data_IF_721814705833
#
_entry.id   IF_721814705833
#
_cell.length_a   1.000
_cell.length_b   1.000
_cell.length_c   1.000
_cell.angle_alpha   90.00
_cell.angle_beta   90.00
_cell.angle_gamma   90.00
#
_symmetry.space_group_name_H-M   'P 1'
#
loop_
_entity.id
_entity.type
_entity.pdbx_description
1 polymer ?
#
# COMPACT_ATOMS: atom_id res chain seq x y z
N UNK A 1 -42.07 -1.66 -2.04
CA UNK A 1 -40.77 -2.65 -2.01
C UNK A 1 -39.96 -2.61 -0.81
N UNK A 2 -40.10 -4.24 -0.29
CA UNK A 2 -38.95 -4.50 0.71
C UNK A 2 -37.62 -4.32 0.49
N UNK A 3 -36.53 -3.43 1.21
CA UNK A 3 -35.22 -3.32 0.82
C UNK A 3 -34.60 -3.95 1.66
N UNK A 4 -33.35 -4.58 0.96
CA UNK A 4 -32.81 -5.55 1.04
C UNK A 4 -31.59 -5.32 1.99
N UNK A 5 -31.29 -5.22 3.39
CA UNK A 5 -30.42 -5.14 4.18
C UNK A 5 -29.02 -5.44 3.67
N UNK A 6 -27.73 -4.76 3.43
CA UNK A 6 -26.70 -4.98 4.02
C UNK A 6 -26.24 -6.03 4.69
N UNK A 7 -25.03 -6.41 4.63
CA UNK A 7 -24.98 -7.54 5.85
C UNK A 7 -24.67 -7.05 7.10
N UNK A 8 -24.53 -7.38 8.46
CA UNK A 8 -24.61 -6.96 9.45
C UNK A 8 -23.14 -5.52 9.63
N UNK A 9 -22.23 -6.06 9.69
CA UNK A 9 -20.65 -6.06 9.19
C UNK A 9 -20.45 -4.65 8.53
N UNK A 10 -21.33 -4.22 7.39
CA UNK A 10 -21.31 -2.91 6.73
C UNK A 10 -22.54 -2.31 7.07
N UNK A 11 -23.68 -2.36 7.49
CA UNK A 11 -24.78 -1.95 7.99
C UNK A 11 -24.50 -0.66 8.64
N UNK A 12 -23.22 -1.08 10.00
CA UNK A 12 -22.89 -0.23 11.03
C UNK A 12 -21.76 1.04 10.19
N UNK A 13 -20.89 0.61 9.24
CA UNK A 13 -19.99 1.33 8.97
C UNK A 13 -20.38 2.67 8.35
N UNK A 14 -19.90 3.39 8.28
CA UNK A 14 -19.61 4.82 7.92
C UNK A 14 -18.42 4.93 6.34
N UNK A 15 -18.71 5.34 5.79
CA UNK A 15 -18.04 5.43 4.12
C UNK A 15 -16.71 6.23 4.33
N UNK A 16 -15.40 6.14 3.84
CA UNK A 16 -14.51 6.95 4.21
C UNK A 16 -15.02 7.71 3.29
N UNK A 17 -14.82 9.21 3.53
CA UNK A 17 -15.24 10.53 2.72
C UNK A 17 -13.74 11.47 3.23
N UNK A 18 -12.95 11.65 1.83
CA UNK A 18 -12.32 13.16 1.89
C UNK A 18 -13.22 13.92 0.77
N UNK A 19 -13.08 15.21 1.21
CA UNK A 19 -13.89 15.68 0.50
C UNK A 19 -13.04 16.37 -0.31
N UNK A 20 -13.78 16.58 -1.77
CA UNK A 20 -13.25 17.30 -2.78
C UNK A 20 -13.63 18.85 -3.09
N UNK A 21 -12.63 19.54 -2.47
CA UNK A 21 -13.17 20.94 -2.07
C UNK A 21 -12.45 21.53 -3.66
N UNK A 22 -13.04 22.65 -4.07
CA UNK A 22 -12.50 23.28 -5.15
C UNK A 22 -11.99 24.66 -4.36
N UNK A 23 -10.41 24.64 -3.91
CA UNK A 23 -9.75 25.60 -3.66
C UNK A 23 -8.39 25.98 -3.83
N UNK A 24 -7.75 26.74 -4.19
CA UNK A 24 -6.69 27.52 -4.63
C UNK A 24 -5.43 26.46 -4.25
N UNK A 25 -5.64 26.46 -2.81
CA UNK A 25 -4.64 25.26 -1.90
C UNK A 25 -5.00 24.06 -1.40
N UNK A 26 -5.26 23.11 -2.05
CA UNK A 26 -5.64 21.44 -1.77
C UNK A 26 -4.68 20.80 -0.74
N UNK A 27 -4.56 20.68 0.81
CA UNK A 27 -3.89 19.98 1.10
C UNK A 27 -4.26 18.37 1.85
N UNK A 28 -5.14 18.36 1.98
CA UNK A 28 -6.49 17.36 2.23
C UNK A 28 -6.37 16.14 1.71
N UNK A 29 -5.44 15.68 0.87
CA UNK A 29 -5.52 14.44 0.36
C UNK A 29 -3.63 14.12 0.00
N UNK A 30 -3.29 14.98 0.70
CA UNK A 30 -1.54 14.54 0.43
C UNK A 30 -1.04 14.61 -1.31
N UNK A 31 -1.49 15.16 -2.08
CA UNK A 31 -1.52 14.89 -3.69
C UNK A 31 -0.24 15.88 -4.12
N UNK A 32 0.81 15.85 -4.60
CA UNK A 32 1.82 16.26 -5.25
C UNK A 32 1.63 17.68 -5.75
N UNK A 33 1.80 18.19 -5.23
CA UNK A 33 1.71 20.34 -5.32
C UNK A 33 2.26 20.32 -7.33
N UNK A 34 2.87 19.23 -8.03
CA UNK A 34 3.61 19.57 -8.95
C UNK A 34 3.32 18.50 -10.01
N UNK A 35 3.09 18.67 -11.54
CA UNK A 35 2.77 17.66 -12.11
C UNK A 35 3.56 17.08 -12.72
N UNK A 36 3.40 15.91 -13.61
CA UNK A 36 4.61 14.82 -14.15
C UNK A 36 5.46 15.85 -14.80
N UNK A 37 6.60 15.24 -15.43
CA UNK A 37 7.24 15.57 -15.88
C UNK A 37 6.76 15.75 -18.00
N UNK A 38 6.65 16.87 -18.40
CA UNK A 38 6.20 16.90 -19.74
C UNK A 38 6.63 15.65 -20.48
N UNK A 39 7.64 15.31 -20.56
CA UNK A 39 8.10 13.96 -21.30
C UNK A 39 7.25 12.74 -20.98
N UNK A 40 6.82 12.86 -19.31
CA UNK A 40 6.47 11.87 -19.04
C UNK A 40 4.72 11.63 -19.93
N UNK A 41 4.54 12.75 -19.98
CA UNK A 41 2.68 12.76 -20.72
C UNK A 41 3.28 12.13 -22.09
N UNK A 42 4.08 13.00 -22.66
CA UNK A 42 4.04 12.68 -23.49
C UNK A 42 4.41 11.18 -24.48
N UNK A 43 5.46 10.85 -23.75
CA UNK A 43 5.74 9.62 -24.01
C UNK A 43 4.61 8.69 -23.21
N UNK A 44 3.30 8.80 -22.64
CA UNK A 44 2.24 8.01 -22.15
C UNK A 44 1.01 8.14 -23.00
N UNK A 45 1.27 9.50 -23.47
CA UNK A 45 0.23 9.60 -24.93
C UNK A 45 0.21 8.83 -25.74
N UNK A 46 1.98 8.66 -26.21
CA UNK A 46 2.08 7.58 -27.00
C UNK A 46 1.84 6.30 -27.65
N UNK A 47 2.26 5.95 -25.69
CA UNK A 47 2.02 4.30 -25.80
C UNK A 47 0.64 4.07 -25.46
N UNK A 48 -0.15 4.78 -25.26
CA UNK A 48 -1.81 4.78 -25.20
C UNK A 48 -2.19 4.87 -26.45
N UNK A 49 -1.67 5.58 -27.12
CA UNK A 49 -2.30 5.15 -29.08
C UNK A 49 -1.89 3.76 -29.74
N UNK A 50 -0.80 3.37 -29.30
CA UNK A 50 -0.73 1.94 -29.39
C UNK A 50 -1.40 0.51 -28.91
N UNK A 51 -2.13 1.05 -27.64
CA UNK A 51 -3.25 -0.20 -26.84
C UNK A 51 -3.77 -0.67 -27.42
N UNK A 52 -3.93 -1.57 -28.02
CA UNK A 52 -5.27 -2.87 -28.36
C UNK A 52 -6.29 -2.77 -27.62
N UNK A 53 -7.19 -2.05 -27.69
CA UNK A 53 -8.02 -1.91 -26.74
C UNK A 53 -9.24 -2.98 -27.26
N UNK A 54 -8.85 -3.83 -28.16
CA UNK A 54 -10.11 -4.82 -28.24
C UNK A 54 -9.10 -6.47 -27.76
N UNK A 55 -7.96 -6.14 -26.87
CA UNK A 55 -7.20 -7.41 -25.86
C UNK A 55 -7.57 -6.62 -24.12
N UNK A 56 -7.47 -7.62 -23.65
CA UNK A 56 -6.79 -7.87 -22.19
C UNK A 56 -5.04 -7.20 -21.78
N UNK A 57 -5.24 -6.59 -21.31
CA UNK A 57 -3.48 -6.37 -20.95
C UNK A 57 -2.83 -7.78 -20.13
N UNK A 58 -1.88 -7.73 -20.00
CA UNK A 58 -0.89 -8.57 -19.83
C UNK A 58 -1.66 -8.69 -18.45
N UNK A 59 -1.80 -9.97 -17.87
CA UNK A 59 -2.47 -10.29 -16.63
C UNK A 59 -1.42 -10.28 -15.52
N UNK A 60 -0.42 -10.51 -15.68
CA UNK A 60 0.48 -10.65 -14.83
C UNK A 60 1.45 -9.45 -14.50
N UNK A 61 1.11 -8.08 -16.01
CA UNK A 61 1.88 -6.65 -15.51
C UNK A 61 3.22 -7.04 -15.87
N UNK A 62 4.08 -8.06 -16.23
CA UNK A 62 4.97 -8.53 -16.12
C UNK A 62 6.36 -7.63 -16.51
N UNK A 63 5.98 -6.43 -17.46
CA UNK A 63 7.04 -5.37 -17.72
C UNK A 63 7.28 -4.50 -15.96
N UNK A 64 6.13 -4.46 -15.85
CA UNK A 64 5.94 -3.24 -14.67
C UNK A 64 6.68 -3.85 -13.21
N UNK A 65 6.44 -4.92 -13.01
CA UNK A 65 6.70 -5.67 -12.02
C UNK A 65 8.49 -6.18 -12.58
N UNK A 66 8.68 -6.34 -13.57
CA UNK A 66 10.12 -6.63 -13.60
C UNK A 66 11.05 -5.05 -13.23
N UNK A 67 10.73 -4.03 -13.90
CA UNK A 67 11.31 -2.61 -13.69
C UNK A 67 11.02 -1.91 -12.23
N UNK A 68 10.18 -2.76 -11.50
CA UNK A 68 9.76 -2.56 -10.15
C UNK A 68 10.95 -2.91 -9.17
N UNK A 69 10.79 -4.23 -10.08
CA UNK A 69 12.12 -5.13 -9.13
C UNK A 69 13.44 -4.49 -9.57
N UNK A 70 13.52 -4.62 -10.52
CA UNK A 70 14.88 -3.77 -10.86
C UNK A 70 15.41 -2.53 -9.92
N UNK A 71 14.18 -1.51 -9.58
CA UNK A 71 14.22 -0.89 -9.12
C UNK A 71 14.58 -1.18 -7.23
N UNK A 72 14.26 -2.25 -6.91
CA UNK A 72 14.53 -2.65 -5.27
C UNK A 72 15.60 -3.54 -5.25
N UNK A 73 16.13 -3.92 -6.50
CA UNK A 73 17.14 -4.90 -6.69
C UNK A 73 16.38 -6.75 -6.50
N UNK A 74 15.46 -6.46 -6.18
CA UNK A 74 14.24 -7.87 -6.25
C UNK A 74 13.91 -8.76 -7.68
N UNK A 75 13.88 -9.81 -7.52
CA UNK A 75 13.13 -10.61 -8.41
C UNK A 75 11.07 -9.68 -8.87
N UNK A 76 11.11 -10.17 -9.84
CA UNK A 76 9.28 -9.70 -10.26
C UNK A 76 8.31 -10.65 -9.89
N UNK A 77 8.59 -11.78 -8.94
CA UNK A 77 7.81 -12.56 -8.39
C UNK A 77 7.80 -12.22 -6.69
N UNK A 78 8.65 -11.61 -6.51
CA UNK A 78 8.55 -10.49 -5.19
C UNK A 78 7.47 -9.44 -5.31
N UNK A 79 7.62 -8.79 -6.34
CA UNK A 79 6.64 -7.69 -6.80
C UNK A 79 5.28 -8.12 -6.87
N UNK A 80 3.98 -7.45 -6.29
CA UNK A 80 2.69 -7.23 -6.48
C UNK A 80 2.23 -6.06 -6.76
N UNK A 81 1.47 -6.20 -8.18
CA UNK A 81 1.12 -4.50 -8.36
C UNK A 81 -0.20 -4.42 -8.21
N UNK A 82 -1.63 -3.10 -8.38
CA UNK A 82 -2.64 -3.23 -7.91
C UNK A 82 -2.85 -1.49 -8.27
N UNK A 83 -4.17 -1.89 -8.12
CA UNK A 83 -5.31 -0.34 -8.30
C UNK A 83 -4.64 0.66 -7.28
N UNK A 84 -3.84 1.22 -6.97
CA UNK A 84 -3.27 1.70 -5.62
C UNK A 84 -2.68 1.07 -4.93
N UNK A 85 -1.82 1.57 -3.61
CA UNK A 85 -1.67 0.98 -2.57
C UNK A 85 -2.76 0.27 -1.73
N UNK A 86 -4.16 1.18 -1.89
CA UNK A 86 -5.58 0.67 -0.80
C UNK A 86 -5.64 -0.48 -1.43
N UNK A 87 -5.87 -0.89 -2.73
CA UNK A 87 -6.14 -2.28 -3.27
C UNK A 87 -5.03 -3.63 -2.82
N UNK A 88 -3.77 -3.49 -2.81
CA UNK A 88 -2.97 -4.09 -2.04
C UNK A 88 -3.18 -4.13 -0.70
N UNK A 89 -3.52 -3.20 0.12
CA UNK A 89 -3.85 -3.59 1.63
C UNK A 89 -5.15 -4.55 1.36
N UNK A 90 -5.92 -3.88 0.75
CA UNK A 90 -7.65 -4.86 0.58
C UNK A 90 -6.66 -6.75 0.43
N UNK A 91 -6.17 -6.41 -1.05
CA UNK A 91 -6.17 -8.48 -1.33
C UNK A 91 -4.39 -8.80 0.20
N UNK A 92 -4.01 -7.90 0.57
CA UNK A 92 -3.60 -8.50 2.05
C UNK A 92 -4.56 -9.29 2.95
N UNK A 93 -5.37 -8.23 3.24
CA UNK A 93 -6.72 -8.48 4.51
C UNK A 93 -7.40 -9.60 3.69
N UNK A 94 -7.63 -9.95 2.66
CA UNK A 94 -8.78 -10.62 2.41
C UNK A 94 -8.28 -11.80 2.10
N UNK A 95 -7.08 -11.87 1.84
CA UNK A 95 -5.64 -13.30 1.84
C UNK A 95 -5.21 -13.43 3.70
N UNK A 96 -4.54 -12.62 3.95
CA UNK A 96 -4.18 -13.35 5.90
C UNK A 96 -5.52 -12.73 6.94
N UNK A 97 -5.93 -11.48 6.48
CA UNK A 97 -7.57 -11.11 7.51
C UNK A 97 -8.57 -12.47 7.50
N UNK A 98 -10.12 -11.92 7.46
CA UNK A 98 -11.03 -12.12 7.31
C UNK A 98 -11.63 -12.47 8.94
N UNK A 99 -12.85 -13.85 8.98
CA UNK A 99 -13.40 -13.86 10.58
C UNK A 99 -12.98 -14.44 10.70
N UNK A 100 -12.84 -14.29 12.66
CA UNK A 100 -11.59 -15.14 13.42
C UNK A 100 -10.14 -14.62 13.31
N UNK A 101 -9.75 -13.70 12.49
CA UNK A 101 -8.42 -13.37 12.13
C UNK A 101 -8.81 -11.67 13.11
N UNK A 102 -7.41 -11.12 13.11
CA UNK A 102 -7.36 -10.20 14.03
C UNK A 102 -5.97 -9.35 12.93
N UNK A 103 -5.99 -7.69 12.63
CA UNK A 103 -4.90 -6.98 12.38
C UNK A 103 -4.88 -6.40 13.41
N UNK A 104 -3.32 -5.22 13.44
CA UNK A 104 -2.84 -4.78 14.73
C UNK A 104 -2.83 -3.35 13.97
N UNK A 105 -2.75 -2.56 14.66
CA UNK A 105 -2.74 -0.88 13.99
C UNK A 105 -2.26 -0.02 15.70
N UNK A 106 -1.37 0.90 15.11
CA UNK A 106 -1.20 1.80 16.67
C UNK A 106 -1.42 3.75 15.89
N UNK A 107 -2.59 3.99 16.58
CA UNK A 107 -3.07 5.10 16.45
C UNK A 107 -2.36 6.45 16.93
N UNK A 108 -2.62 7.75 16.30
CA UNK A 108 -3.15 7.44 15.21
C UNK A 108 -1.95 7.21 14.17
N UNK A 109 -2.57 6.82 13.05
CA UNK A 109 -2.28 6.11 11.66
C UNK A 109 -3.10 6.23 10.63
N UNK A 110 -2.55 5.98 9.50
CA UNK A 110 -3.77 5.48 8.03
C UNK A 110 -4.98 5.03 8.29
N UNK A 111 -6.23 5.82 8.39
CA UNK A 111 -7.23 5.28 8.99
C UNK A 111 -7.76 4.15 7.74
N UNK A 112 -7.69 4.18 6.77
CA UNK A 112 -7.72 2.76 5.75
C UNK A 112 -6.96 1.50 6.25
N UNK A 113 -6.24 1.32 7.30
CA UNK A 113 -5.57 -0.14 7.58
C UNK A 113 -6.94 -0.43 8.23
N UNK A 114 -7.66 0.05 9.61
CA UNK A 114 -8.70 -0.76 10.21
C UNK A 114 -9.73 -0.46 9.55
N UNK A 115 -9.97 0.15 8.70
CA UNK A 115 -11.28 0.59 7.42
C UNK A 115 -11.66 -0.75 7.14
N UNK A 116 -10.06 -1.09 6.12
CA UNK A 116 -10.22 -2.56 5.33
C UNK A 116 -10.53 -3.43 5.64
N UNK A 117 -9.80 -3.64 7.34
CA UNK A 117 -9.93 -4.82 8.30
C UNK A 117 -11.23 -5.40 8.17
N UNK A 118 -11.76 -4.22 8.57
CA UNK A 118 -13.29 -4.32 8.84
C UNK A 118 -13.99 -4.38 7.42
N UNK A 119 -13.95 -3.85 6.36
CA UNK A 119 -14.91 -4.73 5.13
C UNK A 119 -14.73 -5.87 4.76
N UNK A 120 -13.17 -6.50 5.30
CA UNK A 120 -13.22 -7.70 5.07
C UNK A 120 -13.53 -8.72 5.97
N UNK A 121 -14.05 -8.24 7.24
CA UNK A 121 -14.86 -8.82 8.40
C UNK A 121 -13.42 -9.44 9.63
N UNK A 122 -12.16 -8.94 9.12
CA UNK A 122 -11.00 -9.23 10.42
C UNK A 122 -11.02 -8.02 11.38
N UNK A 123 -10.90 -9.04 12.40
CA UNK A 123 -11.09 -7.83 13.76
C UNK A 123 -9.68 -6.85 13.84
N UNK A 124 -10.01 -5.90 14.21
CA UNK A 124 -9.20 -4.78 14.74
C UNK A 124 -8.87 -4.79 15.74
N UNK A 125 -7.46 -4.74 15.96
CA UNK A 125 -6.36 -4.91 18.00
C UNK A 125 -5.97 -2.49 17.20
N UNK A 126 -6.22 -2.23 18.44
CA UNK A 126 -5.69 -1.12 18.55
C UNK A 126 -5.04 -0.79 19.58
N UNK A 127 -3.43 -0.16 19.36
CA UNK A 127 -2.74 0.00 20.18
C UNK A 127 -2.74 1.94 19.87
N UNK A 128 -1.77 2.34 20.96
CA UNK A 128 -1.74 4.15 20.62
C UNK A 128 -0.50 4.11 20.57
N UNK A 129 0.50 5.37 20.34
CA UNK A 129 1.57 5.62 19.95
C UNK A 129 1.60 6.72 21.44
N UNK A 130 3.09 6.99 21.82
CA UNK A 130 3.48 7.68 22.59
C UNK A 130 2.44 9.33 22.32
N UNK A 131 2.51 9.89 23.64
CA UNK A 131 2.24 11.02 23.18
C UNK A 131 3.37 11.78 22.50
N UNK A 132 4.64 11.97 21.77
CA UNK A 132 5.47 11.98 20.76
C UNK A 132 4.87 11.88 19.63
N UNK A 133 4.26 11.08 19.32
CA UNK A 133 3.84 10.24 18.13
C UNK A 133 5.16 9.05 17.83
N UNK A 134 6.17 8.73 18.54
CA UNK A 134 6.63 7.11 18.37
C UNK A 134 5.73 6.39 18.88
N UNK A 135 6.57 4.99 18.19
CA UNK A 135 5.93 4.06 18.23
C UNK A 135 6.32 3.63 19.63
N UNK A 136 5.42 3.15 20.69
CA UNK A 136 5.73 2.77 22.10
C UNK A 136 6.31 1.02 21.82
N UNK A 137 7.39 0.34 21.74
CA UNK A 137 7.46 -1.10 21.87
C UNK A 137 6.58 -1.67 22.91
N UNK A 138 6.60 -1.10 24.28
CA UNK A 138 5.58 -2.03 25.28
C UNK A 138 4.01 -2.00 25.11
N UNK A 139 3.80 -0.95 24.66
CA UNK A 139 2.24 -1.22 23.93
C UNK A 139 2.60 -2.14 22.50
N UNK A 140 3.18 -2.34 21.97
CA UNK A 140 2.95 -3.06 20.70
C UNK A 140 3.50 -4.34 21.30
N UNK A 141 4.25 -4.82 22.55
CA UNK A 141 3.97 -6.18 23.11
C UNK A 141 2.76 -6.50 23.48
N UNK A 142 1.81 -5.27 24.69
CA UNK A 142 0.64 -5.60 25.37
C UNK A 142 -0.48 -6.23 23.66
N UNK A 143 0.03 -5.09 22.69
CA UNK A 143 -0.81 -5.42 21.57
C UNK A 143 -1.12 -6.84 21.02
N UNK A 144 0.12 -7.13 20.56
CA UNK A 144 0.46 -8.70 19.40
C UNK A 144 0.23 -9.69 21.21
N UNK A 145 0.48 -9.71 22.21
CA UNK A 145 0.64 -10.79 23.58
C UNK A 145 -1.30 -10.92 23.40
N UNK A 146 -2.12 -10.07 23.35
CA UNK A 146 -3.58 -10.05 23.62
C UNK A 146 -4.31 -10.66 22.40
N UNK A 147 -3.85 -9.86 20.81
CA UNK A 147 -4.98 -10.00 19.73
C UNK A 147 -4.00 -11.18 19.08
N UNK A 148 -3.12 -11.46 18.97
CA UNK A 148 -1.83 -12.63 18.11
C UNK A 148 -2.33 -12.17 16.80
N UNK A 149 -2.04 -10.79 16.19
CA UNK A 149 -2.48 -10.54 14.77
C UNK A 149 -2.29 -11.41 14.01
N UNK A 150 -2.77 -11.48 12.61
CA UNK A 150 -2.75 -12.26 11.23
C UNK A 150 -1.89 -10.97 10.67
N UNK A 151 -1.99 -9.76 10.51
CA UNK A 151 -1.30 -8.84 10.02
C UNK A 151 -0.93 -7.78 11.22
N UNK A 152 0.28 -6.94 11.14
CA UNK A 152 0.49 -5.84 11.92
C UNK A 152 1.41 -4.54 11.15
N UNK A 153 0.17 -3.66 10.51
CA UNK A 153 0.66 -2.46 9.67
C UNK A 153 1.31 -1.62 11.03
N UNK A 154 2.94 -1.02 10.20
CA UNK A 154 3.61 0.32 10.72
C UNK A 154 3.41 1.11 9.25
N UNK A 155 2.59 2.11 9.60
CA UNK A 155 2.71 3.43 8.81
C UNK A 155 4.41 4.25 8.54
N UNK A 156 5.26 3.92 7.54
CA UNK A 156 6.59 4.88 8.30
C UNK A 156 7.07 5.54 6.83
N UNK A 157 7.17 6.91 6.26
CA UNK A 157 6.89 7.97 7.17
C UNK A 157 5.56 7.38 7.36
N UNK A 158 5.32 7.83 9.04
CA UNK A 158 3.23 7.85 9.52
C UNK A 158 2.66 8.84 8.73
N UNK A 159 1.29 8.46 8.68
CA UNK A 159 0.01 9.59 8.15
C UNK A 159 -0.58 9.67 9.43
N UNK A 160 -1.24 10.58 10.21
CA UNK A 160 -0.66 11.74 9.70
C UNK A 160 0.21 12.50 10.15
N UNK A 161 1.15 11.98 11.40
CA UNK A 161 2.37 12.38 12.25
C UNK A 161 3.41 13.11 11.69
N UNK A 162 3.63 11.58 10.16
CA UNK A 162 5.41 12.09 9.62
C UNK A 162 6.76 11.43 10.20
N UNK A 163 5.92 10.97 11.63
CA UNK A 163 7.00 9.74 11.84
C UNK A 163 7.50 8.94 11.00
N UNK A 164 9.08 8.79 11.38
CA UNK A 164 9.55 7.90 10.14
C UNK A 164 9.79 6.77 11.80
N UNK A 165 9.60 5.59 11.56
CA UNK A 165 10.21 4.48 12.49
C UNK A 165 11.59 4.32 11.85
N UNK A 166 12.56 4.22 12.87
CA UNK A 166 13.90 3.35 12.57
C UNK A 166 13.94 1.81 12.08
N UNK A 167 15.39 1.68 11.78
CA UNK A 167 15.19 0.30 11.20
C UNK A 167 15.39 -0.78 12.69
N UNK A 168 15.60 -0.36 14.04
CA UNK A 168 16.34 -1.19 14.51
C UNK A 168 14.41 -1.07 15.73
N UNK A 169 13.68 -0.14 15.48
CA UNK A 169 12.48 -0.47 15.88
C UNK A 169 11.70 -1.47 14.82
N UNK A 170 11.64 -1.22 13.34
CA UNK A 170 10.89 -2.44 12.83
C UNK A 170 11.71 -3.93 12.98
N UNK A 171 13.00 -4.07 13.01
CA UNK A 171 13.33 -5.48 13.49
C UNK A 171 13.17 -5.75 14.48
N UNK A 172 12.56 -4.98 16.15
CA UNK A 172 12.23 -5.85 16.92
C UNK A 172 10.88 -5.82 16.79
N UNK A 173 9.99 -5.16 16.04
CA UNK A 173 8.22 -5.28 15.76
C UNK A 173 8.21 -6.94 15.27
N UNK A 174 9.25 -7.14 13.95
CA UNK A 174 9.48 -8.23 13.01
C UNK A 174 9.21 -9.16 14.12
N UNK A 175 10.21 -9.07 15.08
CA UNK A 175 10.69 -10.46 16.05
C UNK A 175 9.32 -10.63 16.96
N UNK A 176 8.85 -9.64 16.84
CA UNK A 176 7.39 -9.59 17.75
C UNK A 176 6.33 -10.47 17.66
N UNK A 177 6.10 -9.97 16.01
CA UNK A 177 4.44 -9.94 15.33
C UNK A 177 4.80 -11.98 15.20
N UNK A 178 3.54 -11.97 15.27
CA UNK A 178 3.03 -13.93 15.09
C UNK A 178 3.08 -13.71 13.73
N UNK A 179 2.37 -12.59 12.80
CA UNK A 179 2.05 -13.06 11.23
C UNK A 179 2.92 -12.29 10.46
N UNK A 180 1.91 -11.66 9.54
CA UNK A 180 3.22 -10.67 8.58
C UNK A 180 2.86 -9.50 9.35
N UNK A 181 4.29 -8.49 9.12
CA UNK A 181 4.19 -7.54 9.28
C UNK A 181 4.49 -6.73 7.77
N UNK A 182 3.48 -5.87 7.79
CA UNK A 182 3.04 -4.76 6.72
C UNK A 182 4.05 -3.34 6.96
N UNK A 183 4.67 -2.80 6.20
CA UNK A 183 5.32 -1.56 6.41
C UNK A 183 4.93 -0.60 5.16
N UNK A 184 4.01 0.50 5.58
CA UNK A 184 3.10 0.79 4.66
C UNK A 184 4.33 2.18 4.52
N UNK A 185 4.64 2.34 3.32
CA UNK A 185 5.96 3.61 2.38
C UNK A 185 5.06 3.97 1.95
N UNK A 186 3.74 4.80 2.16
CA UNK A 186 3.34 5.44 0.52
C UNK A 186 4.27 6.36 0.80
N UNK A 187 5.11 6.69 1.68
CA UNK A 187 5.63 8.48 1.74
C UNK A 187 7.27 7.81 2.09
N UNK A 188 7.89 6.74 1.54
CA UNK A 188 8.89 6.13 2.01
C UNK A 188 9.87 6.81 1.09
N UNK A 189 9.64 7.86 0.11
CA UNK A 189 10.94 8.60 -0.94
C UNK A 189 11.19 9.82 0.30
N UNK A 190 10.45 10.20 1.03
CA UNK A 190 10.33 11.11 2.25
C UNK A 190 11.39 10.78 3.56
N UNK A 191 11.29 9.52 3.49
CA UNK A 191 12.26 8.81 4.78
C UNK A 191 13.92 8.93 4.59
N UNK A 192 14.57 8.41 5.39
CA UNK A 192 15.97 8.44 4.96
C UNK A 192 16.75 6.90 4.99
N UNK A 193 15.49 6.27 5.05
CA UNK A 193 15.93 4.51 5.03
C UNK A 193 14.73 3.90 4.54
N UNK A 194 14.54 2.64 4.17
CA UNK A 194 13.40 1.85 3.84
C UNK A 194 13.19 0.59 4.21
N UNK A 195 11.97 0.11 4.92
CA UNK A 195 12.12 -1.60 4.92
C UNK A 195 12.23 -2.66 3.99
N UNK A 196 12.32 -1.93 2.75
CA UNK A 196 12.67 -2.57 1.47
C UNK A 196 14.23 -3.49 2.01
N UNK A 197 15.17 -3.36 2.56
CA UNK A 197 16.01 -3.21 2.39
C UNK A 197 16.18 -4.49 3.62
N UNK A 198 14.83 -4.88 4.39
CA UNK A 198 14.18 -6.17 5.19
C UNK A 198 14.27 -7.00 4.42
N UNK A 199 13.38 -6.90 2.99
CA UNK A 199 12.88 -7.68 3.06
C UNK A 199 13.26 -8.77 1.84
N UNK A 200 13.12 -10.39 2.33
CA UNK A 200 13.74 -11.36 1.65
C UNK A 200 12.33 -12.16 1.67
N UNK A 201 12.90 -13.83 1.08
CA UNK A 201 12.13 -14.58 1.37
C UNK A 201 11.92 -15.66 2.35
N UNK A 202 12.46 -15.38 3.54
CA UNK A 202 12.64 -15.91 4.93
C UNK A 202 11.74 -14.85 5.99
N UNK A 203 11.51 -13.87 5.74
CA UNK A 203 11.13 -13.05 6.85
C UNK A 203 9.28 -12.69 6.26
N UNK A 204 8.53 -12.74 7.12
CA UNK A 204 7.11 -12.32 7.22
C UNK A 204 7.41 -10.67 7.06
N UNK A 205 7.76 -10.12 5.74
CA UNK A 205 7.85 -8.46 5.77
C UNK A 205 7.59 -8.42 4.23
N UNK A 206 6.46 -7.45 4.27
CA UNK A 206 6.17 -6.65 2.88
C UNK A 206 5.96 -5.55 3.33
N UNK A 207 6.48 -4.55 2.18
CA UNK A 207 6.50 -3.19 2.15
C UNK A 207 5.72 -2.26 0.98
N UNK A 208 4.95 -1.67 1.25
CA UNK A 208 3.37 -1.42 0.22
C UNK A 208 3.99 -0.11 0.07
N UNK A 209 4.41 0.60 -1.28
CA UNK A 209 4.34 1.78 -1.81
C UNK A 209 3.00 1.82 -2.85
N UNK A 210 3.44 3.72 -3.60
CA UNK A 210 2.54 4.26 -4.49
C UNK A 210 2.99 4.77 -5.15
N UNK A 211 2.73 5.32 -6.58
CA UNK A 211 2.75 5.99 -7.49
C UNK A 211 1.99 7.39 -6.73
N UNK A 212 0.82 7.47 -6.36
CA UNK A 212 0.20 8.70 -5.98
C UNK A 212 0.76 9.67 -5.23
N UNK A 213 2.02 9.62 -4.69
CA UNK A 213 2.70 10.61 -3.48
C UNK A 213 4.13 10.96 -4.48
N UNK A 214 5.03 10.75 -4.34
CA UNK A 214 6.28 11.29 -5.13
C UNK A 214 6.75 11.62 -6.75
N UNK A 215 5.73 10.29 -7.02
CA UNK A 215 5.65 10.16 -8.78
C UNK A 215 4.48 10.96 -9.16
N UNK A 216 3.64 11.88 -8.68
CA UNK A 216 3.01 12.89 -9.20
C UNK A 216 1.71 12.28 -9.58
N UNK A 217 1.37 10.60 -9.60
CA UNK A 217 0.65 9.89 -10.42
C UNK A 217 -0.88 9.68 -9.49
N UNK A 218 -1.44 10.26 -8.72
CA UNK A 218 -2.52 9.88 -7.70
C UNK A 218 -3.71 9.67 -8.37
N UNK A 219 -3.66 10.40 -9.58
CA UNK A 219 -5.03 10.23 -10.73
C UNK A 219 -4.64 8.41 -11.44
N UNK A 220 -3.64 8.15 -11.50
CA UNK A 220 -3.43 6.63 -12.13
C UNK A 220 -4.09 5.74 -11.17
N UNK A 221 -4.49 6.02 -9.91
CA UNK A 221 -4.66 4.61 -9.41
C UNK A 221 -3.03 3.54 -9.39
N UNK A 222 -2.20 3.67 -9.37
CA UNK A 222 -0.74 2.71 -8.94
C UNK A 222 -0.13 2.59 -8.09
N UNK A 223 -0.17 1.26 -7.03
CA UNK A 223 0.71 1.07 -6.16
C UNK A 223 0.95 -0.36 -6.09
N UNK A 224 2.05 -0.73 -5.44
CA UNK A 224 2.35 -1.72 -5.28
C UNK A 224 3.15 -2.66 -3.82
N UNK A 225 3.34 -3.91 -3.94
CA UNK A 225 3.96 -4.53 -2.70
C UNK A 225 5.18 -5.26 -3.14
N UNK A 226 6.36 -4.90 -2.47
CA UNK A 226 7.20 -5.80 -2.41
C UNK A 226 7.51 -6.53 -1.22
N UNK A 227 7.82 -7.94 -1.47
CA UNK A 227 7.84 -8.86 -0.30
C UNK A 227 8.43 -10.33 -0.94
N UNK A 228 8.16 -11.22 0.23
CA UNK A 228 8.54 -12.79 0.11
C UNK A 228 7.87 -13.05 -1.35
N UNK A 229 8.48 -13.77 -2.15
CA UNK A 229 7.69 -14.80 -3.05
C UNK A 229 6.40 -15.41 -2.49
N UNK A 230 6.79 -16.38 -1.49
CA UNK A 230 5.19 -16.77 -1.52
C UNK A 230 4.16 -16.12 -1.01
N UNK A 231 4.26 -14.61 -0.33
CA UNK A 231 3.08 -13.83 -0.32
C UNK A 231 2.81 -13.31 -1.40
N UNK A 232 3.44 -12.92 -2.24
CA UNK A 232 2.89 -13.00 -3.90
C UNK A 232 1.95 -13.42 -4.42
N UNK A 233 2.26 -14.80 -4.55
CA UNK A 233 2.06 -16.39 -4.84
C UNK A 233 0.79 -16.15 -4.60
N UNK A 234 0.39 -15.69 -3.22
CA UNK A 234 -1.08 -16.36 -2.24
C UNK A 234 -1.85 -14.69 -2.30
N UNK A 235 -1.22 -13.90 -2.97
CA UNK A 235 -1.95 -12.34 -3.11
C UNK A 235 -2.59 -12.65 -4.91
N UNK A 236 -2.25 -13.62 -5.48
CA UNK A 236 -2.58 -13.37 -7.06
C UNK A 236 -3.28 -14.74 -7.11
N UNK A 237 -3.70 -15.11 -6.04
CA UNK A 237 -5.21 -16.18 -6.09
C UNK A 237 -6.32 -15.62 -5.45
N UNK A 238 -6.28 -14.22 -4.75
CA UNK A 238 -7.26 -13.18 -4.40
C UNK A 238 -7.53 -12.53 -5.29
N UNK A 239 -6.43 -11.69 -5.64
CA UNK A 239 -6.97 -10.47 -7.04
C UNK A 239 -7.80 -11.13 -7.88
N UNK A 240 -8.93 -9.79 -8.79
CA UNK A 240 -9.34 -10.18 -10.02
C UNK A 240 -8.42 -10.40 -11.06
N UNK A 241 -8.68 -11.43 -11.68
CA UNK A 241 -7.99 -11.47 -13.40
C UNK A 241 -8.59 -10.11 -14.16
N UNK A 242 -6.67 -9.64 -14.55
CA UNK A 242 -7.01 -8.34 -15.44
C UNK A 242 -6.91 -7.51 -14.83
N UNK A 243 -7.10 -7.33 -13.66
CA UNK A 243 -7.07 -6.22 -12.68
C UNK A 243 -6.62 -4.94 -13.00
N UNK A 244 -5.61 -4.68 -13.51
CA UNK A 244 -4.69 -3.61 -14.02
C UNK A 244 -5.01 -3.71 -15.21
N UNK A 245 -5.09 -2.67 -15.51
CA UNK A 245 -6.04 -2.30 -16.85
C UNK A 245 -4.14 -1.96 -17.92
N UNK A 246 -4.09 -2.25 -19.18
CA UNK A 246 -3.16 -1.39 -19.62
C UNK A 246 -2.40 -0.34 -19.89
N UNK A 247 -2.90 0.69 -19.40
CA UNK A 247 -2.61 1.85 -19.09
C UNK A 247 -2.14 2.70 -18.04
N UNK A 248 -2.54 2.00 -17.04
CA UNK A 248 -1.86 1.69 -15.68
C UNK A 248 -0.55 1.00 -15.61
N UNK A 249 -0.50 0.05 -16.40
CA UNK A 249 0.78 -0.60 -16.94
C UNK A 249 1.50 -0.25 -17.50
N UNK A 250 1.51 0.63 -18.50
CA UNK A 250 1.98 1.76 -19.46
C UNK A 250 2.58 2.91 -18.52
N UNK A 251 1.52 3.34 -17.67
CA UNK A 251 1.92 4.35 -16.81
C UNK A 251 2.63 4.25 -15.78
N UNK A 252 3.20 3.13 -15.30
CA UNK A 252 4.07 2.93 -13.76
C UNK A 252 5.59 2.37 -14.60
N UNK A 253 5.64 1.76 -15.62
CA UNK A 253 6.37 1.75 -16.50
C UNK A 253 7.29 2.50 -16.69
N UNK A 254 6.49 3.75 -17.78
CA UNK A 254 6.84 4.95 -18.21
C UNK A 254 7.93 5.29 -17.46
N UNK A 255 6.81 5.81 -15.87
CA UNK A 255 7.23 6.59 -14.91
C UNK A 255 8.74 6.37 -14.35
N UNK A 256 9.01 5.13 -14.33
CA UNK A 256 10.24 4.39 -13.83
C UNK A 256 11.52 4.82 -14.34
N UNK A 257 11.13 5.35 -15.91
CA UNK A 257 12.26 6.12 -16.83
C UNK A 257 12.25 7.74 -16.17
N UNK A 258 11.56 8.32 -14.90
CA UNK A 258 11.48 9.77 -14.77
C UNK A 258 12.02 9.42 -13.52
N UNK A 259 12.51 8.64 -12.76
CA UNK A 259 12.54 8.22 -11.44
C UNK A 259 13.42 9.60 -11.15
N UNK A 260 14.32 9.75 -11.40
CA UNK A 260 15.49 10.53 -10.50
C UNK A 260 14.77 12.36 -11.13
N UNK A 261 13.99 12.47 -12.07
CA UNK A 261 12.78 13.92 -12.29
C UNK A 261 11.59 14.19 -11.02
N UNK A 262 11.53 12.56 -10.65
CA UNK A 262 10.57 12.76 -9.98
C UNK A 262 10.72 12.84 -8.27
N UNK A 263 11.93 11.88 -8.04
CA UNK A 263 12.53 12.31 -6.67
C UNK A 263 12.79 13.39 -6.20
N UNK A 264 13.56 13.98 -7.27
CA UNK A 264 13.96 15.41 -7.09
C UNK A 264 13.17 16.58 -6.91
N UNK A 265 11.95 16.72 -6.83
CA UNK A 265 10.82 17.56 -6.58
C UNK A 265 10.37 17.96 -5.23
#
# INVERSE_FOLDING_TARGET
MTRIAPRDSVALMEGYHSPQLSVDVRLNTNESPVPPPPGFVEALAAEVAEVEWHRYPDRAATELRTRIGELHGVGPEQVFVANGSNEVLQTLSLTYGGPGRTVAVFEPTYALHAHIARITCTGVAEGERAADFSLDLAEVRRVVAQAQPAITYLCSPNNPTGMVETRETVDEVLGLVPGLLVVDEAYGQFAPWSALELVNDDTPLVVTQTFSKTWSMAAARLGYLVGPSWVVAELEKVVLPYHLDSMKQAAGTIALRYRREMEER
#
